data_IF_373274598391
#
_entry.id   IF_373274598391
#
_cell.length_a   1.000
_cell.length_b   1.000
_cell.length_c   1.000
_cell.angle_alpha   90.00
_cell.angle_beta   90.00
_cell.angle_gamma   90.00
#
_symmetry.space_group_name_H-M   'P 1'
#
loop_
_entity.id
_entity.type
_entity.pdbx_description
1 polymer ?
#
# COMPACT_ATOMS: atom_id res chain seq x y z
N UNK A 1 -14.11 -1.66 -17.87
CA UNK A 1 -12.99 -0.48 -18.61
C UNK A 1 -13.14 0.51 -17.36
N UNK A 2 -13.21 0.77 -16.11
CA UNK A 2 -12.57 1.39 -15.73
C UNK A 2 -11.06 1.45 -14.98
N UNK A 3 -10.08 0.30 -15.30
CA UNK A 3 -8.46 0.02 -14.91
C UNK A 3 -7.67 0.83 -15.72
N UNK A 4 -8.09 1.25 -17.18
CA UNK A 4 -7.57 1.49 -17.98
C UNK A 4 -7.55 3.18 -18.24
N UNK A 5 -6.56 3.50 -17.58
CA UNK A 5 -6.26 5.47 -17.77
C UNK A 5 -5.30 5.82 -18.92
N UNK A 6 -5.71 6.84 -19.33
CA UNK A 6 -3.88 7.45 -20.53
C UNK A 6 -3.53 8.34 -20.00
N UNK A 7 -2.40 8.12 -20.00
CA UNK A 7 -1.72 9.16 -19.24
C UNK A 7 -0.68 9.62 -20.00
N UNK A 8 -0.20 10.96 -20.20
CA UNK A 8 1.31 11.70 -21.33
C UNK A 8 2.71 10.75 -20.01
N UNK A 9 3.41 10.50 -20.95
CA UNK A 9 5.01 10.23 -20.59
C UNK A 9 5.47 11.48 -21.09
N UNK A 10 6.61 12.05 -20.09
CA UNK A 10 7.07 13.54 -20.33
C UNK A 10 8.57 12.93 -20.79
N UNK A 11 9.29 12.25 -19.67
CA UNK A 11 10.84 12.21 -20.45
C UNK A 11 11.08 11.05 -19.80
N UNK A 12 12.35 10.47 -20.28
CA UNK A 12 12.91 8.91 -20.35
C UNK A 12 14.02 9.21 -19.62
N UNK A 13 14.27 8.57 -18.47
CA UNK A 13 16.16 8.47 -18.19
C UNK A 13 16.70 7.27 -17.87
N UNK A 14 17.74 7.02 -18.42
CA UNK A 14 19.12 5.64 -18.01
C UNK A 14 19.21 6.24 -16.70
N UNK A 15 19.23 4.99 -15.56
CA UNK A 15 19.60 5.31 -14.21
C UNK A 15 21.32 4.62 -14.24
N UNK A 16 21.83 5.58 -13.60
CA UNK A 16 23.79 5.40 -13.68
C UNK A 16 23.75 5.46 -12.22
N UNK A 17 23.54 5.23 -11.26
CA UNK A 17 23.95 5.12 -10.20
C UNK A 17 23.32 6.63 -9.57
N UNK A 18 24.48 7.17 -9.00
CA UNK A 18 24.29 8.43 -8.59
C UNK A 18 23.39 9.37 -10.07
N UNK A 19 23.25 9.32 -10.99
CA UNK A 19 22.90 10.63 -12.05
C UNK A 19 21.74 9.55 -13.03
N UNK A 20 20.91 10.73 -13.34
CA UNK A 20 20.21 10.26 -14.24
C UNK A 20 20.28 10.90 -15.68
N UNK A 21 20.88 10.17 -16.94
CA UNK A 21 20.39 10.72 -17.55
C UNK A 21 19.24 10.76 -19.06
N UNK A 22 19.28 11.83 -19.41
CA UNK A 22 17.77 11.90 -19.95
C UNK A 22 18.27 10.73 -21.58
N UNK A 23 17.23 10.53 -21.98
CA UNK A 23 17.42 9.46 -23.30
C UNK A 23 16.04 10.34 -23.85
N UNK A 24 16.16 9.76 -25.12
CA UNK A 24 14.86 10.30 -25.99
C UNK A 24 14.40 9.08 -26.38
N UNK A 25 14.98 7.67 -26.81
CA UNK A 25 14.38 6.41 -26.39
C UNK A 25 15.03 4.89 -26.03
N UNK A 26 14.36 3.93 -25.57
CA UNK A 26 15.20 2.88 -25.13
C UNK A 26 14.59 2.00 -25.54
N UNK A 27 15.55 0.75 -25.65
CA UNK A 27 15.44 -0.44 -26.64
C UNK A 27 14.56 -1.59 -25.45
N UNK A 28 14.08 -2.61 -25.92
CA UNK A 28 13.56 -3.26 -25.15
C UNK A 28 14.66 -4.05 -24.19
N UNK A 29 14.44 -4.43 -23.03
CA UNK A 29 15.59 -5.63 -21.83
C UNK A 29 16.07 -4.33 -20.99
N UNK A 30 15.82 -3.58 -21.07
CA UNK A 30 16.46 -1.76 -20.53
C UNK A 30 15.72 -1.40 -19.58
N UNK A 31 16.24 -1.38 -18.17
CA UNK A 31 15.74 -0.53 -16.94
C UNK A 31 15.85 1.02 -17.07
N UNK A 32 14.75 1.80 -16.77
CA UNK A 32 14.22 3.07 -17.31
C UNK A 32 13.64 3.71 -15.98
N UNK A 33 14.05 4.76 -15.72
CA UNK A 33 13.10 5.88 -15.25
C UNK A 33 12.28 6.68 -15.72
N UNK A 34 11.11 6.47 -15.50
CA UNK A 34 9.53 7.49 -16.53
C UNK A 34 9.39 8.67 -15.74
N UNK A 35 9.34 9.96 -15.86
CA UNK A 35 8.43 10.89 -15.04
C UNK A 35 7.44 11.30 -15.81
N UNK A 36 6.55 11.86 -15.26
CA UNK A 36 5.19 12.33 -15.91
C UNK A 36 4.23 10.78 -15.32
N UNK A 37 4.17 9.94 -14.83
CA UNK A 37 3.18 8.89 -14.45
C UNK A 37 3.07 8.65 -12.89
N UNK A 38 3.16 9.49 -12.52
CA UNK A 38 2.83 9.40 -10.86
C UNK A 38 1.67 9.21 -10.12
N UNK A 39 0.61 10.34 -10.51
CA UNK A 39 -0.58 10.25 -10.14
C UNK A 39 -1.58 8.69 -10.61
N UNK A 40 -1.34 8.60 -11.43
CA UNK A 40 -1.83 7.37 -11.91
C UNK A 40 -1.33 5.87 -11.88
N UNK A 41 0.17 5.94 -10.84
CA UNK A 41 0.90 4.67 -10.61
C UNK A 41 0.46 4.75 -9.23
N UNK A 42 0.38 3.56 -8.37
CA UNK A 42 0.06 3.47 -6.74
C UNK A 42 1.52 2.80 -6.66
N UNK A 43 1.47 1.13 -6.82
CA UNK A 43 2.54 0.34 -6.52
C UNK A 43 3.18 -0.07 -8.05
N UNK A 44 2.13 -1.00 -9.05
CA UNK A 44 2.88 -1.10 -9.71
C UNK A 44 1.39 -1.11 -10.89
N UNK A 45 2.03 -0.91 -12.11
CA UNK A 45 1.35 -0.64 -13.45
C UNK A 45 1.81 -1.36 -14.86
N UNK A 46 0.92 -1.70 -15.67
CA UNK A 46 1.57 -2.07 -17.10
C UNK A 46 0.98 -0.80 -17.88
N UNK A 47 2.30 -0.75 -18.44
CA UNK A 47 2.21 0.03 -19.60
C UNK A 47 2.25 0.00 -20.91
N UNK A 48 0.96 0.25 -21.70
CA UNK A 48 1.04 -0.08 -23.34
C UNK A 48 0.90 1.08 -24.31
N UNK A 49 1.39 1.30 -24.97
CA UNK A 49 0.82 2.42 -25.86
C UNK A 49 -0.32 1.55 -26.90
N UNK A 50 -0.95 0.81 -26.32
CA UNK A 50 -2.59 0.41 -27.14
C UNK A 50 -2.94 -0.16 -26.51
N UNK A 51 -4.71 -0.21 -26.70
CA UNK A 51 -5.45 -0.07 -25.16
C UNK A 51 -5.53 -1.51 -25.38
N UNK A 52 -5.79 -2.61 -26.11
CA UNK A 52 -5.75 -3.62 -26.34
C UNK A 52 -4.04 -4.58 -25.72
N UNK A 53 -4.25 -4.37 -24.35
CA UNK A 53 -2.82 -5.07 -23.85
C UNK A 53 -3.49 -6.21 -22.71
N UNK A 54 -2.18 -7.13 -22.51
CA UNK A 54 -2.92 -7.81 -21.35
C UNK A 54 -2.06 -7.25 -20.55
N UNK A 55 -2.64 -7.20 -18.97
CA UNK A 55 -1.68 -6.59 -17.77
C UNK A 55 -0.55 -8.04 -17.89
N UNK A 56 0.66 -7.35 -17.36
CA UNK A 56 1.29 -8.39 -16.43
C UNK A 56 0.74 -8.81 -15.59
N UNK A 57 1.30 -9.79 -14.73
CA UNK A 57 1.11 -10.25 -13.93
C UNK A 57 0.99 -9.34 -12.30
N UNK A 58 0.48 -9.46 -11.39
CA UNK A 58 0.55 -8.63 -10.31
C UNK A 58 1.91 -8.70 -9.58
N UNK A 59 2.11 -8.44 -8.76
CA UNK A 59 3.34 -8.35 -7.99
C UNK A 59 2.91 -9.21 -6.53
N UNK A 60 3.10 -10.57 -6.31
CA UNK A 60 2.66 -11.38 -4.68
C UNK A 60 3.58 -10.82 -3.74
N UNK A 61 3.67 -10.73 -2.92
CA UNK A 61 4.54 -10.40 -1.46
C UNK A 61 4.36 -11.44 -1.01
N UNK A 62 5.21 -12.12 -0.59
CA UNK A 62 5.40 -12.96 0.50
C UNK A 62 5.42 -13.21 1.73
N UNK A 63 5.17 -11.30 2.01
CA UNK A 63 5.32 -11.37 2.98
C UNK A 63 4.00 -10.01 3.50
N UNK A 64 2.83 -10.26 4.38
CA UNK A 64 2.02 -9.40 4.45
C UNK A 64 2.39 -8.62 5.76
N UNK A 65 2.23 -6.73 5.69
CA UNK A 65 2.31 -6.49 6.84
C UNK A 65 1.62 -6.50 8.67
N UNK A 66 2.43 -6.92 9.10
CA UNK A 66 2.11 -7.39 10.70
C UNK A 66 1.67 -6.31 11.38
N UNK A 67 2.63 -5.43 11.31
CA UNK A 67 2.82 -4.33 12.45
C UNK A 67 1.81 -3.23 11.88
N UNK A 68 1.12 -2.75 12.76
CA UNK A 68 0.14 -1.32 12.75
C UNK A 68 0.62 -0.28 13.55
N UNK A 69 0.25 0.85 13.46
CA UNK A 69 0.55 1.64 14.00
C UNK A 69 -0.66 3.19 13.55
N UNK A 70 -1.16 3.93 14.79
CA UNK A 70 -1.72 4.95 14.42
C UNK A 70 -0.67 6.50 14.36
N UNK A 71 -0.75 6.98 13.11
CA UNK A 71 -0.02 8.19 12.82
C UNK A 71 -1.56 9.41 13.02
N UNK A 72 -0.44 10.37 13.27
CA UNK A 72 -1.09 11.47 13.55
C UNK A 72 0.05 13.43 13.46
N UNK A 73 -0.14 13.90 12.65
CA UNK A 73 0.35 15.00 13.26
C UNK A 73 0.55 15.97 14.51
N UNK A 74 1.27 16.14 15.02
CA UNK A 74 1.20 17.18 15.97
C UNK A 74 0.82 18.11 16.10
N UNK A 75 0.78 19.25 15.04
CA UNK A 75 0.01 20.13 14.60
C UNK A 75 -1.38 19.88 13.73
N UNK A 76 -2.68 19.56 13.95
CA UNK A 76 -3.97 19.49 12.71
C UNK A 76 -3.72 20.57 11.93
N UNK A 77 -2.86 21.68 11.64
CA UNK A 77 -2.80 22.14 10.48
C UNK A 77 -2.19 21.65 9.51
N UNK A 78 -0.90 20.68 9.33
CA UNK A 78 -0.28 19.63 8.88
C UNK A 78 -0.88 18.61 8.40
N UNK A 79 -2.04 18.10 8.91
CA UNK A 79 -2.37 17.05 8.17
C UNK A 79 -2.89 16.87 6.81
N UNK A 80 -2.83 18.05 6.06
CA UNK A 80 -2.82 17.95 3.92
C UNK A 80 -1.60 17.77 3.78
N UNK A 81 -0.79 17.65 4.80
CA UNK A 81 1.00 17.80 4.13
C UNK A 81 1.22 16.35 4.69
N UNK A 82 0.47 15.60 5.74
CA UNK A 82 0.80 13.83 6.61
C UNK A 82 0.15 13.43 5.35
N UNK A 83 -1.32 13.55 4.67
CA UNK A 83 -1.36 12.79 4.36
C UNK A 83 -0.68 12.59 2.31
N UNK A 84 -0.33 13.89 1.80
CA UNK A 84 0.66 13.78 1.17
C UNK A 84 2.05 13.19 1.27
N UNK A 85 2.52 13.31 2.24
CA UNK A 85 3.72 12.53 2.63
C UNK A 85 3.11 10.92 2.51
N UNK A 86 2.44 10.37 3.30
CA UNK A 86 1.92 9.08 3.42
C UNK A 86 1.22 8.76 1.82
N UNK A 87 0.63 9.43 0.95
CA UNK A 87 0.47 8.68 -0.49
C UNK A 87 2.10 8.85 -1.39
N UNK A 88 2.99 9.70 -0.72
CA UNK A 88 4.10 9.42 -1.14
C UNK A 88 5.54 8.01 -0.96
N UNK A 89 5.05 7.53 0.35
CA UNK A 89 5.69 6.72 1.30
C UNK A 89 4.79 5.25 0.63
N UNK A 90 3.86 5.51 0.27
CA UNK A 90 3.14 4.01 -0.14
C UNK A 90 3.35 3.50 -1.65
N UNK A 91 3.85 4.40 -1.76
CA UNK A 91 4.58 4.35 -3.42
C UNK A 91 5.80 4.49 -3.37
N UNK A 92 7.05 4.77 -2.83
CA UNK A 92 8.02 4.51 -2.64
C UNK A 92 7.96 3.00 -2.02
N UNK A 93 7.55 2.49 -1.04
CA UNK A 93 7.47 0.94 -0.32
C UNK A 93 6.17 0.28 -0.64
N UNK A 94 6.67 -0.93 -1.38
CA UNK A 94 5.41 -1.91 -1.71
C UNK A 94 5.06 -2.80 -0.34
N UNK A 95 5.58 -2.79 0.52
CA UNK A 95 5.07 -3.49 2.04
C UNK A 95 4.42 -2.32 2.94
N UNK A 96 4.27 -1.25 2.89
CA UNK A 96 3.52 -0.23 3.24
C UNK A 96 2.29 -0.16 3.18
N UNK A 97 1.34 -0.51 4.24
CA UNK A 97 -0.32 -0.18 3.41
C UNK A 97 -0.60 1.09 4.47
N UNK A 98 -1.48 1.97 3.77
CA UNK A 98 -2.11 3.08 4.70
C UNK A 98 -3.49 2.83 4.54
N UNK A 99 -4.41 2.92 5.96
CA UNK A 99 -5.53 2.52 6.36
C UNK A 99 -6.02 3.81 6.93
N UNK A 100 -7.50 4.20 6.75
CA UNK A 100 -8.33 4.88 7.48
C UNK A 100 -8.98 4.00 8.88
N UNK A 101 -8.61 4.41 10.33
CA UNK A 101 -9.54 3.68 10.64
C UNK A 101 -11.05 3.91 10.99
N UNK A 102 -12.29 3.32 11.74
CA UNK A 102 -13.58 3.81 11.56
C UNK A 102 -13.35 5.02 12.43
N UNK A 103 -12.15 5.25 13.16
CA UNK A 103 -12.05 6.65 14.03
C UNK A 103 -11.81 7.63 13.23
N UNK A 104 -11.23 7.44 11.73
CA UNK A 104 -10.81 8.98 11.50
C UNK A 104 -9.45 8.50 11.31
N UNK A 105 -8.52 7.98 12.19
CA UNK A 105 -7.33 7.94 12.36
C UNK A 105 -6.79 7.63 11.27
N UNK A 106 -5.50 7.91 11.05
CA UNK A 106 -4.52 7.32 9.77
C UNK A 106 -3.82 6.29 10.57
N UNK A 107 -3.66 5.06 9.47
CA UNK A 107 -2.97 3.37 10.10
C UNK A 107 -2.36 3.38 9.37
N UNK A 108 -0.79 3.11 9.81
CA UNK A 108 0.27 2.53 8.90
C UNK A 108 0.66 1.41 8.94
N UNK A 109 0.60 0.28 8.26
CA UNK A 109 0.98 -0.89 8.87
C UNK A 109 2.57 -1.14 7.78
N UNK A 110 3.12 -2.20 8.26
CA UNK A 110 4.64 -2.68 7.98
C UNK A 110 5.28 -3.81 8.24
N UNK A 111 5.70 -4.31 7.26
CA UNK A 111 6.36 -5.57 7.79
C UNK A 111 7.56 -6.21 8.81
N UNK A 112 7.66 -5.35 9.74
CA UNK A 112 8.40 -5.50 10.93
C UNK A 112 8.91 -4.04 11.29
N UNK A 113 9.34 -4.72 13.17
CA UNK A 113 9.79 -3.03 13.78
C UNK A 113 10.53 -2.42 13.29
N UNK A 114 11.60 -2.67 12.47
CA UNK A 114 12.55 -2.07 12.04
C UNK A 114 12.22 -1.54 10.54
N UNK A 115 11.73 -2.29 9.87
CA UNK A 115 10.60 -1.12 8.32
C UNK A 115 10.15 -0.71 9.29
N UNK A 116 9.29 -0.34 10.25
CA UNK A 116 8.50 0.54 10.57
C UNK A 116 9.21 1.88 11.19
N UNK A 117 10.34 1.60 12.02
CA UNK A 117 11.34 2.72 12.13
C UNK A 117 11.71 3.66 10.95
N UNK A 118 11.92 2.77 10.03
CA UNK A 118 12.88 3.57 8.81
C UNK A 118 11.42 3.99 8.17
N UNK A 119 10.24 3.86 8.23
CA UNK A 119 9.00 4.30 7.57
C UNK A 119 8.47 5.24 8.01
N UNK A 120 8.69 5.77 9.84
CA UNK A 120 8.57 6.76 10.12
C UNK A 120 9.36 7.88 10.37
N UNK A 121 10.46 7.41 9.93
CA UNK A 121 12.04 8.20 10.04
C UNK A 121 11.80 9.24 8.53
N UNK A 122 11.94 8.14 7.52
CA UNK A 122 11.50 9.09 6.23
C UNK A 122 10.09 9.96 5.65
N UNK A 123 9.06 9.26 6.80
CA UNK A 123 7.81 10.29 6.70
C UNK A 123 7.98 11.83 7.55
N UNK A 124 8.77 11.44 8.42
CA UNK A 124 9.46 13.01 8.83
C UNK A 124 10.36 13.41 8.21
N UNK A 125 11.14 12.73 7.79
CA UNK A 125 12.94 13.83 7.56
C UNK A 125 12.45 14.27 5.72
N UNK A 126 11.72 12.90 4.72
CA UNK A 126 11.86 13.28 3.29
C UNK A 126 10.48 13.82 2.65
N UNK A 127 9.58 12.69 3.19
CA UNK A 127 8.11 12.92 2.40
C UNK A 127 7.01 14.25 3.07
N UNK A 128 6.93 14.12 4.08
CA UNK A 128 5.80 14.98 5.14
C UNK A 128 6.85 16.14 5.64
N UNK A 129 7.93 16.32 5.73
CA UNK A 129 8.64 17.30 6.90
C UNK A 129 7.51 18.13 7.96
N UNK A 130 6.82 16.84 8.93
CA UNK A 130 5.88 17.61 9.54
C UNK A 130 6.53 16.38 11.13
N UNK A 131 6.53 16.95 12.28
CA UNK A 131 6.37 16.52 13.01
C UNK A 131 5.19 15.29 13.76
N UNK A 132 4.91 14.41 14.06
CA UNK A 132 4.41 13.26 13.85
C UNK A 132 4.41 12.77 14.98
N UNK A 133 3.31 12.34 15.69
CA UNK A 133 2.93 11.81 16.73
C UNK A 133 2.52 10.16 16.00
N UNK A 134 3.06 9.01 16.78
CA UNK A 134 3.50 7.70 16.85
C UNK A 134 2.59 6.87 18.02
N UNK A 135 1.07 6.11 17.60
CA UNK A 135 1.16 5.60 18.93
C UNK A 135 1.75 4.23 18.73
N UNK A 136 1.65 3.49 19.59
CA UNK A 136 2.42 1.79 20.39
C UNK A 136 1.75 0.73 19.17
N UNK A 137 2.72 0.23 18.82
CA UNK A 137 2.51 -0.99 18.13
C UNK A 137 2.00 -2.07 18.11
N UNK A 138 0.43 -2.20 17.46
CA UNK A 138 -0.13 -3.39 17.79
C UNK A 138 -0.05 -4.54 16.46
N UNK A 139 0.09 -5.61 16.94
CA UNK A 139 0.08 -7.03 15.93
C UNK A 139 -1.22 -6.67 15.68
N UNK A 140 -1.64 -7.53 14.49
CA UNK A 140 -2.95 -8.39 14.14
C UNK A 140 -3.22 -9.49 14.41
N UNK A 141 -3.72 -9.72 15.46
CA UNK A 141 -4.00 -11.15 16.13
C UNK A 141 -5.00 -12.06 14.98
N UNK A 142 -4.74 -13.35 14.50
CA UNK A 142 -5.98 -14.23 13.84
C UNK A 142 -6.01 -15.00 14.84
N UNK A 143 -7.67 -14.93 15.04
CA UNK A 143 -8.50 -16.54 15.23
C UNK A 143 -8.63 -17.73 14.41
N UNK A 144 -8.46 -18.65 14.97
CA UNK A 144 -8.63 -19.76 14.12
C UNK A 144 -9.92 -20.41 15.11
N UNK A 145 -11.10 -21.39 14.21
CA UNK A 145 -11.69 -21.75 14.89
C UNK A 145 -10.98 -23.34 15.04
N UNK A 146 -11.08 -23.45 16.82
CA UNK A 146 -10.51 -25.29 16.80
C UNK A 146 -11.89 -26.18 17.45
N UNK A 147 -12.18 -27.09 16.41
CA UNK A 147 -12.77 -28.44 15.96
C UNK A 147 -13.49 -28.65 15.62
N UNK A 148 -13.54 -29.63 15.16
CA UNK A 148 -14.29 -31.12 13.99
C UNK A 148 -15.78 -30.33 13.53
N UNK A 149 -15.79 -29.63 12.72
CA UNK A 149 -16.95 -29.43 12.00
C UNK A 149 -18.36 -30.49 12.22
N UNK A 150 -17.97 -31.77 12.90
CA UNK A 150 -19.18 -32.85 12.64
C UNK A 150 -20.00 -32.28 13.53
N UNK A 151 -20.13 -31.49 14.28
CA UNK A 151 -21.00 -31.31 15.35
C UNK A 151 -21.88 -29.79 14.73
N UNK A 152 -21.51 -29.22 13.43
CA UNK A 152 -22.00 -27.81 13.27
C UNK A 152 -23.20 -28.36 12.54
N UNK A 153 -23.20 -29.41 11.69
CA UNK A 153 -24.47 -29.85 10.70
C UNK A 153 -25.93 -30.46 12.01
N UNK A 154 -25.36 -30.63 13.11
CA UNK A 154 -26.26 -31.41 13.89
C UNK A 154 -26.93 -30.13 14.32
N UNK A 155 -26.47 -29.03 15.18
CA UNK A 155 -26.43 -28.11 16.04
C UNK A 155 -27.54 -27.36 15.22
N UNK A 156 -26.78 -26.95 13.74
CA UNK A 156 -28.37 -26.73 12.84
C UNK A 156 -29.38 -26.67 12.67
N UNK A 157 -29.15 -28.39 12.42
CA UNK A 157 -30.45 -29.04 12.32
C UNK A 157 -31.51 -28.92 13.50
N UNK A 158 -30.99 -29.07 15.27
CA UNK A 158 -31.82 -29.00 16.16
C UNK A 158 -32.43 -27.43 16.58
N UNK A 159 -31.33 -25.95 15.96
CA UNK A 159 -32.04 -25.07 15.80
C UNK A 159 -33.31 -24.43 15.01
N UNK A 160 -33.61 -25.36 14.00
CA UNK A 160 -34.29 -25.63 13.28
C UNK A 160 -36.01 -26.15 13.16
N UNK A 161 -35.45 -27.18 14.09
CA UNK A 161 -37.01 -27.60 14.62
C UNK A 161 -37.05 -27.42 15.98
N UNK A 162 -36.75 -26.62 16.75
CA UNK A 162 -37.03 -25.35 17.96
C UNK A 162 -37.89 -24.20 17.66
N UNK A 163 -38.03 -23.75 16.66
CA UNK A 163 -38.88 -22.52 15.65
C UNK A 163 -40.05 -23.28 15.50
N UNK A 164 -40.55 -24.02 15.65
CA UNK A 164 -42.03 -24.32 15.10
C UNK A 164 -43.01 -24.99 16.46
N UNK A 165 -43.08 -24.68 17.85
CA UNK A 165 -43.78 -25.05 18.59
C UNK A 165 -44.44 -23.72 19.40
#
# INVERSE_FOLDING_TARGET
>A
ESYIQEAQLHSIYLMMGQGLKPVNEVKAGNVVAIRGLGPYISKCATLSSTRNCWPLASMEFQVSPTLRVAIEPSDPSDMSALMKGLRLLNRADPFVEITVSARGEHVLAAAGEVHLERCIKDLSDRFARVNIEVSSPLVSYRETVEGDGSNLLESLTSLSLNTWD
#
